data_IF_388795484301
#
_entry.id   IF_388795484301
#
_cell.length_a   1.000
_cell.length_b   1.000
_cell.length_c   1.000
_cell.angle_alpha   90.00
_cell.angle_beta   90.00
_cell.angle_gamma   90.00
#
_symmetry.space_group_name_H-M   'P 1'
#
loop_
_entity.id
_entity.type
_entity.pdbx_description
1 polymer ?
#
# COMPACT_ATOMS: atom_id res chain seq x y z
N UNK A 1 -10.74 -2.88 -24.02
CA UNK A 1 -11.45 -2.86 -22.37
C UNK A 1 -12.67 -2.98 -22.82
N UNK A 2 -13.48 -4.15 -22.49
CA UNK A 2 -14.92 -3.76 -22.07
C UNK A 2 -15.67 -3.27 -21.40
N UNK A 3 -16.63 -2.46 -22.33
CA UNK A 3 -17.35 -1.29 -21.41
C UNK A 3 -18.45 -1.76 -19.58
N UNK A 4 -17.87 -0.97 -19.27
CA UNK A 4 -18.78 -1.18 -17.79
C UNK A 4 -17.36 -1.52 -16.56
N UNK A 5 -16.36 -1.97 -16.85
CA UNK A 5 -15.24 -2.24 -15.77
C UNK A 5 -15.06 -1.19 -14.67
N UNK A 6 -15.51 -1.32 -13.05
CA UNK A 6 -14.89 -0.28 -12.09
C UNK A 6 -13.52 -0.06 -12.30
N UNK A 7 -12.53 1.12 -12.38
CA UNK A 7 -11.07 1.04 -12.26
C UNK A 7 -11.01 0.98 -10.90
N UNK A 8 -9.83 -0.02 -10.37
CA UNK A 8 -9.07 -0.07 -8.97
C UNK A 8 -7.79 0.03 -9.34
N UNK A 9 -7.24 1.14 -7.70
CA UNK A 9 -5.90 1.34 -8.07
C UNK A 9 -5.47 1.16 -6.76
N UNK A 10 -4.44 0.27 -6.30
CA UNK A 10 -3.81 -0.42 -4.94
C UNK A 10 -2.46 0.15 -5.22
N UNK A 11 -1.77 0.84 -3.94
CA UNK A 11 -0.01 1.11 -4.27
C UNK A 11 0.20 0.56 -3.22
N UNK A 12 1.28 -0.81 -3.21
CA UNK A 12 2.36 -0.80 -1.70
C UNK A 12 4.07 -0.79 -2.09
N UNK A 13 4.02 -0.33 -1.33
CA UNK A 13 5.89 0.28 -0.61
C UNK A 13 6.67 -0.57 -0.46
N UNK A 14 7.49 -0.89 -1.66
CA UNK A 14 8.43 -2.06 -1.52
C UNK A 14 9.46 -1.69 0.18
N UNK A 15 9.08 -2.12 1.16
CA UNK A 15 9.44 -2.08 2.45
C UNK A 15 9.82 -3.39 2.60
N UNK A 16 10.74 -4.32 1.68
CA UNK A 16 11.24 -5.48 1.88
C UNK A 16 10.12 -6.62 1.50
N UNK A 17 10.82 -7.98 1.04
CA UNK A 17 9.85 -9.35 0.57
C UNK A 17 8.60 -9.53 1.67
N UNK A 18 7.36 -9.31 0.99
CA UNK A 18 6.14 -10.15 1.51
C UNK A 18 6.68 -11.12 2.08
N UNK A 19 5.62 -11.39 3.48
CA UNK A 19 5.58 -12.82 4.54
C UNK A 19 3.97 -13.06 4.17
N UNK A 20 3.85 -14.33 4.70
CA UNK A 20 2.51 -14.73 4.87
C UNK A 20 1.46 -13.86 5.13
N UNK A 21 1.80 -13.04 6.46
CA UNK A 21 0.80 -12.27 6.67
C UNK A 21 0.29 -10.98 5.45
N UNK A 22 1.08 -10.09 4.93
CA UNK A 22 0.77 -9.44 3.86
C UNK A 22 -0.27 -10.24 2.80
N UNK A 23 0.21 -11.51 2.51
CA UNK A 23 -0.38 -12.34 1.32
C UNK A 23 -1.90 -12.38 1.70
N UNK A 24 -1.98 -13.14 3.16
CA UNK A 24 -3.34 -13.47 3.35
C UNK A 24 -4.13 -12.02 3.86
N UNK A 25 -3.42 -10.66 4.33
CA UNK A 25 -3.88 -9.58 4.52
C UNK A 25 -4.29 -8.89 3.50
N UNK A 26 -3.80 -8.75 1.94
CA UNK A 26 -4.43 -8.12 1.02
C UNK A 26 -3.91 -8.76 -0.23
N UNK A 27 -2.62 -9.35 -0.40
CA UNK A 27 -2.41 -9.49 -2.16
C UNK A 27 -2.67 -10.52 -2.08
N UNK A 28 -3.55 -11.35 -2.11
CA UNK A 28 -4.72 -12.76 -2.27
C UNK A 28 -6.01 -11.82 -2.85
N UNK A 29 -6.58 -11.20 -1.94
CA UNK A 29 -7.67 -10.21 -2.62
C UNK A 29 -7.42 -9.47 -4.05
N UNK A 30 -6.35 -8.83 -4.52
CA UNK A 30 -5.64 -8.39 -5.47
C UNK A 30 -5.75 -9.43 -6.97
N UNK A 31 -5.36 -10.54 -6.29
CA UNK A 31 -5.36 -11.81 -7.74
C UNK A 31 -7.09 -12.01 -7.94
N UNK A 32 -7.72 -12.44 -7.20
CA UNK A 32 -9.10 -12.16 -6.94
C UNK A 32 -9.90 -11.35 -7.95
N UNK A 33 -9.69 -9.68 -7.47
CA UNK A 33 -10.13 -8.64 -7.94
C UNK A 33 -9.32 -8.06 -9.38
N UNK A 34 -8.34 -8.45 -9.95
CA UNK A 34 -7.77 -8.39 -11.51
C UNK A 34 -9.19 -9.25 -12.66
N UNK A 35 -10.09 -10.24 -12.04
CA UNK A 35 -10.53 -10.65 -12.78
C UNK A 35 -12.13 -9.67 -12.91
N UNK A 36 -12.53 -8.95 -11.75
CA UNK A 36 -13.57 -8.00 -11.73
C UNK A 36 -13.62 -7.15 -12.52
N UNK A 37 -12.37 -5.99 -12.23
CA UNK A 37 -12.00 -4.84 -12.39
C UNK A 37 -10.97 -4.56 -13.33
N UNK A 38 -10.92 -3.14 -13.88
CA UNK A 38 -9.87 -2.98 -14.07
C UNK A 38 -8.69 -2.14 -13.45
N UNK A 39 -7.72 -2.97 -13.05
CA UNK A 39 -6.69 -3.19 -12.27
C UNK A 39 -5.78 -2.08 -12.55
N UNK A 40 -4.89 -1.11 -11.71
CA UNK A 40 -3.87 -0.83 -11.41
C UNK A 40 -3.37 -1.11 -10.30
N UNK A 41 -2.03 -1.55 -10.34
CA UNK A 41 -1.15 -2.16 -9.21
C UNK A 41 0.19 -1.53 -9.35
N UNK A 42 0.21 -0.69 -8.49
CA UNK A 42 1.70 0.29 -8.42
C UNK A 42 2.33 -0.38 -7.11
N UNK A 43 3.72 -0.07 -7.65
CA UNK A 43 5.05 -0.60 -6.61
C UNK A 43 5.06 1.07 -6.24
N UNK A 44 4.88 1.60 -5.07
CA UNK A 44 4.93 3.07 -4.63
C UNK A 44 6.56 3.65 -3.97
N UNK A 45 7.68 3.61 -4.98
CA UNK A 45 8.56 3.93 -4.63
C UNK A 45 9.20 5.48 -4.05
N UNK A 46 8.08 6.30 -4.51
CA UNK A 46 8.32 7.51 -3.82
C UNK A 46 7.99 7.57 -2.64
N UNK A 47 6.87 6.82 -1.81
CA UNK A 47 6.15 6.48 -0.85
C UNK A 47 7.18 6.11 0.62
N UNK A 48 8.06 5.03 -0.32
CA UNK A 48 9.04 4.21 0.68
C UNK A 48 10.18 5.40 0.93
N UNK A 49 10.45 6.03 0.22
CA UNK A 49 11.62 6.97 0.42
C UNK A 49 11.23 7.90 1.48
N UNK A 50 10.10 7.82 2.36
CA UNK A 50 10.28 8.30 3.56
C UNK A 50 10.92 7.21 4.93
N UNK A 51 10.56 6.25 4.36
CA UNK A 51 10.91 5.20 5.54
C UNK A 51 12.58 4.06 5.15
N UNK A 52 12.86 4.49 3.75
CA UNK A 52 13.89 3.67 3.33
C UNK A 52 15.21 4.61 2.50
N UNK A 53 16.40 4.70 3.49
CA UNK A 53 17.53 6.26 2.52
C UNK A 53 18.37 5.02 2.15
N UNK A 54 17.97 4.06 1.70
CA UNK A 54 19.30 2.92 1.90
C UNK A 54 18.40 2.68 -0.14
N UNK A 55 20.12 3.11 -0.85
CA UNK A 55 19.26 3.58 -2.47
C UNK A 55 19.45 1.67 -2.86
N UNK A 56 20.58 0.96 -2.49
CA UNK A 56 20.79 -0.59 -2.94
C UNK A 56 19.19 -1.00 -2.16
N UNK A 57 19.12 -1.00 -1.15
CA UNK A 57 18.13 -1.84 -0.53
C UNK A 57 16.60 -1.40 -1.05
N UNK A 58 16.43 -0.05 -1.20
CA UNK A 58 15.42 0.46 -2.11
C UNK A 58 14.80 -0.60 -3.60
N UNK A 59 16.45 -0.08 -4.41
CA UNK A 59 16.86 -0.99 -5.40
C UNK A 59 16.44 -2.27 -5.58
N UNK A 60 16.42 -3.03 -4.20
CA UNK A 60 16.03 -4.47 -4.83
C UNK A 60 14.54 -4.68 -3.77
N UNK A 61 14.12 -4.38 -3.00
CA UNK A 61 12.60 -3.95 -2.91
C UNK A 61 11.57 -3.91 -3.86
N UNK A 62 12.02 -2.97 -4.75
CA UNK A 62 11.25 -2.58 -5.71
C UNK A 62 11.10 -4.18 -6.70
N UNK A 63 12.14 -4.81 -6.83
CA UNK A 63 12.57 -5.93 -8.20
C UNK A 63 11.82 -6.90 -7.26
N UNK A 64 12.13 -7.12 -6.06
CA UNK A 64 11.53 -8.41 -5.42
C UNK A 64 9.91 -8.13 -5.43
N UNK A 65 9.08 -6.87 -4.99
CA UNK A 65 8.05 -6.41 -5.12
C UNK A 65 7.63 -6.97 -6.78
N UNK A 66 8.16 -6.34 -7.21
CA UNK A 66 7.54 -6.47 -9.33
C UNK A 66 7.44 -8.53 -9.03
N UNK A 67 8.67 -8.99 -8.65
CA UNK A 67 8.58 -10.63 -8.95
C UNK A 67 7.19 -11.38 -7.76
N UNK A 68 6.85 -10.44 -6.67
CA UNK A 68 6.53 -11.13 -5.48
C UNK A 68 4.86 -11.26 -6.44
N UNK A 69 4.85 -10.03 -6.84
CA UNK A 69 3.14 -9.84 -7.52
C UNK A 69 2.87 -10.93 -8.65
N UNK A 70 3.77 -10.88 -9.52
CA UNK A 70 3.56 -11.79 -10.73
C UNK A 70 3.64 -13.44 -9.90
N UNK A 71 4.29 -13.75 -9.16
CA UNK A 71 4.64 -14.91 -8.25
C UNK A 71 3.46 -15.46 -7.80
N UNK A 72 2.49 -14.76 -7.26
CA UNK A 72 1.09 -14.41 -6.80
C UNK A 72 0.04 -15.23 -7.71
N UNK A 73 0.38 -14.65 -8.58
CA UNK A 73 -0.74 -14.72 -9.82
C UNK A 73 -1.45 -13.22 -10.41
N UNK A 74 -0.65 -12.22 -10.48
CA UNK A 74 -1.19 -11.11 -11.01
C UNK A 74 -0.75 -10.96 -12.53
N UNK A 75 -1.39 -11.23 -12.85
CA UNK A 75 -1.29 -11.25 -15.07
C UNK A 75 -1.33 -9.68 -15.45
N UNK A 76 -0.46 -9.44 -16.02
CA UNK A 76 0.02 -8.57 -16.58
C UNK A 76 -0.87 -7.81 -18.06
N UNK A 77 -1.74 -9.35 -18.50
CA UNK A 77 -2.62 -8.86 -19.40
C UNK A 77 -4.12 -8.95 -19.17
N UNK A 78 -4.47 -9.01 -18.28
CA UNK A 78 -5.54 -8.32 -16.94
C UNK A 78 -5.42 -7.05 -15.94
N UNK A 79 -4.16 -6.85 -15.77
CA UNK A 79 -3.69 -5.23 -14.98
C UNK A 79 -2.75 -4.74 -15.28
N UNK A 80 -2.46 -3.60 -15.08
CA UNK A 80 -1.49 -2.64 -15.52
C UNK A 80 -0.51 -3.03 -14.00
N UNK A 81 0.74 -3.47 -13.83
CA UNK A 81 1.42 -3.50 -13.29
C UNK A 81 2.49 -2.62 -13.16
N UNK A 82 2.86 -1.45 -12.44
CA UNK A 82 4.16 -0.59 -12.92
C UNK A 82 4.55 0.08 -11.71
N UNK A 83 5.67 0.94 -12.02
CA UNK A 83 6.21 1.61 -10.73
C UNK A 83 5.94 2.97 -10.42
N UNK A 84 5.87 3.79 -9.33
CA UNK A 84 5.43 4.95 -9.80
C UNK A 84 5.87 5.44 -9.64
N UNK A 85 7.47 5.99 -9.79
CA UNK A 85 8.84 7.09 -10.43
C UNK A 85 8.93 6.12 -11.81
N UNK A 86 8.56 5.75 -12.45
CA UNK A 86 8.15 5.67 -13.98
C UNK A 86 6.89 6.44 -14.62
N UNK A 87 6.36 7.19 -14.00
CA UNK A 87 5.06 7.84 -14.32
C UNK A 87 5.49 9.52 -14.06
N UNK A 88 6.02 10.58 -14.56
CA UNK A 88 6.61 11.43 -13.62
C UNK A 88 5.15 12.46 -13.32
N UNK A 89 4.07 12.13 -13.68
CA UNK A 89 2.77 13.23 -13.43
C UNK A 89 1.87 12.95 -12.10
N UNK A 90 2.48 11.70 -11.43
CA UNK A 90 2.21 11.54 -10.09
C UNK A 90 2.99 12.54 -9.50
N UNK A 91 4.30 13.03 -9.50
CA UNK A 91 4.88 13.95 -8.92
C UNK A 91 3.80 15.22 -9.73
N UNK A 92 3.99 15.79 -10.38
CA UNK A 92 3.49 16.50 -11.20
C UNK A 92 1.99 17.10 -10.37
N UNK A 93 1.05 16.15 -10.86
CA UNK A 93 0.16 15.92 -9.72
C UNK A 93 0.21 16.58 -8.42
N UNK A 94 0.61 15.94 -8.05
CA UNK A 94 0.84 16.05 -6.54
C UNK A 94 1.38 17.48 -6.14
N UNK A 95 2.42 18.09 -6.73
CA UNK A 95 2.36 19.63 -6.80
C UNK A 95 1.40 20.41 -6.70
N UNK A 96 0.15 20.24 -7.95
CA UNK A 96 -0.55 21.05 -8.53
C UNK A 96 -1.88 20.93 -7.00
N UNK A 97 -1.79 19.77 -6.71
CA UNK A 97 -2.29 19.87 -4.97
C UNK A 97 -2.03 20.11 -3.86
N UNK A 98 -0.69 20.53 -3.53
CA UNK A 98 -0.47 21.37 -2.73
C UNK A 98 -0.63 22.44 -2.90
N UNK A 99 -1.19 23.73 -4.10
CA UNK A 99 -1.20 24.92 -4.41
C UNK A 99 -3.17 24.62 -4.25
N UNK A 100 -2.90 24.05 -3.68
CA UNK A 100 -5.19 24.35 -3.18
C UNK A 100 -4.89 23.36 -1.51
N UNK A 101 -3.83 22.89 -1.07
CA UNK A 101 -3.74 22.55 0.22
C UNK A 101 -3.34 23.54 1.46
N UNK A 102 -4.20 23.35 2.55
CA UNK A 102 -3.81 24.24 3.61
C UNK A 102 -2.89 23.64 4.56
N UNK A 103 -1.71 24.24 5.15
CA UNK A 103 -0.75 23.22 6.33
C UNK A 103 -1.51 22.53 7.36
N UNK A 104 -2.78 23.60 8.45
CA UNK A 104 -3.46 23.28 9.20
C UNK A 104 -4.22 21.65 8.45
N UNK A 105 -4.29 21.90 7.56
CA UNK A 105 -5.11 20.83 7.29
C UNK A 105 -4.34 19.15 7.41
N UNK A 106 -3.02 19.54 6.75
CA UNK A 106 -2.22 18.09 6.64
C UNK A 106 -1.80 17.97 8.14
N UNK A 107 -1.33 19.17 8.41
CA UNK A 107 -1.43 18.84 9.93
C UNK A 107 -1.88 18.20 10.92
N UNK A 108 -3.43 17.88 10.74
CA UNK A 108 -4.09 17.07 11.65
C UNK A 108 -4.58 15.66 10.96
N UNK A 109 -3.82 15.16 10.10
CA UNK A 109 -3.58 13.43 9.20
C UNK A 109 -3.11 13.10 10.31
N UNK A 110 -3.40 11.54 11.03
CA UNK A 110 -3.14 10.75 11.89
C UNK A 110 -1.26 10.36 11.95
N UNK A 111 -1.07 9.89 10.44
CA UNK A 111 0.29 9.74 10.41
C UNK A 111 1.56 10.77 10.83
N UNK A 112 1.30 11.96 10.31
CA UNK A 112 2.01 12.95 11.00
C UNK A 112 1.85 13.44 12.72
N UNK A 113 0.44 13.39 12.96
CA UNK A 113 0.68 13.26 14.47
C UNK A 113 0.81 12.20 15.17
N UNK A 114 1.00 11.52 14.90
CA UNK A 114 1.63 10.33 15.51
C UNK A 114 2.95 10.06 15.73
N UNK A 115 3.41 10.12 14.19
CA UNK A 115 5.28 10.22 14.33
C UNK A 115 5.34 11.61 15.19
N UNK A 116 4.94 13.17 15.51
CA UNK A 116 5.46 13.96 16.08
C UNK A 116 5.39 13.16 17.93
N UNK A 117 4.38 12.37 17.63
CA UNK A 117 4.08 11.68 19.84
C UNK A 117 5.02 10.48 19.30
N UNK A 118 5.99 10.20 18.74
CA UNK A 118 6.83 9.29 18.82
C UNK A 118 8.23 9.49 18.59
N UNK A 119 8.39 10.99 18.57
CA UNK A 119 9.55 11.22 18.71
C UNK A 119 10.58 11.04 17.30
N UNK A 120 9.92 10.68 16.33
CA UNK A 120 10.41 10.71 14.95
C UNK A 120 10.69 11.90 13.57
N UNK A 121 11.43 11.80 13.14
CA UNK A 121 11.87 12.98 11.96
C UNK A 121 11.03 13.23 11.67
N UNK A 122 10.46 14.44 11.55
CA UNK A 122 9.55 14.86 10.58
C UNK A 122 9.35 15.34 9.01
N UNK A 123 10.25 14.84 8.26
CA UNK A 123 10.77 14.67 6.75
C UNK A 123 9.08 15.59 6.30
N UNK A 124 9.43 16.53 5.22
CA UNK A 124 8.70 17.36 4.00
C UNK A 124 7.71 15.97 3.65
N UNK A 125 8.61 15.22 3.08
CA UNK A 125 7.72 14.08 2.62
C UNK A 125 6.78 13.32 3.48
N UNK A 126 6.64 12.80 5.07
CA UNK A 126 5.81 12.45 5.90
C UNK A 126 4.91 13.14 6.07
N UNK A 127 5.09 14.46 6.01
CA UNK A 127 3.90 15.26 6.04
C UNK A 127 3.03 15.85 4.53
N UNK A 128 3.78 15.46 3.30
CA UNK A 128 3.24 15.86 2.53
C UNK A 128 2.83 14.82 1.64
N UNK A 129 2.94 13.53 1.93
CA UNK A 129 2.91 11.77 1.36
C UNK A 129 1.15 11.83 1.12
N UNK A 130 0.38 12.35 2.04
CA UNK A 130 -1.16 12.12 1.69
C UNK A 130 -1.26 13.16 0.22
N UNK A 131 -0.95 14.30 0.07
CA UNK A 131 -1.28 15.02 -1.28
C UNK A 131 -0.57 13.90 -2.89
N UNK A 132 0.86 13.11 -2.63
CA UNK A 132 1.11 12.20 -3.28
C UNK A 132 0.19 11.16 -3.28
N UNK A 133 -0.49 10.18 -2.36
CA UNK A 133 -1.36 9.52 -2.21
C UNK A 133 -2.44 10.12 -3.44
N UNK A 134 -3.01 11.23 -3.13
CA UNK A 134 -4.16 11.74 -3.98
C UNK A 134 -3.99 11.60 -5.29
N UNK A 135 -2.60 12.10 -5.74
CA UNK A 135 -2.38 12.46 -7.26
C UNK A 135 -1.89 10.70 -7.60
N UNK A 136 -1.68 9.70 -6.61
CA UNK A 136 -1.71 8.71 -6.99
C UNK A 136 -2.70 7.95 -7.34
N UNK A 137 -4.33 8.20 -6.58
CA UNK A 137 -5.45 7.93 -6.62
C UNK A 137 -5.95 8.77 -8.05
N UNK A 138 -5.92 9.62 -7.97
CA UNK A 138 -6.74 10.76 -8.66
C UNK A 138 -6.50 10.55 -10.51
N UNK A 139 -4.83 10.67 -10.79
CA UNK A 139 -4.50 10.27 -12.14
C UNK A 139 -5.25 9.24 -12.79
N UNK A 140 -5.74 8.33 -12.62
CA UNK A 140 -5.94 7.76 -13.23
C UNK A 140 -8.13 7.26 -13.00
N UNK A 141 -8.56 8.26 -12.69
CA UNK A 141 -10.26 8.35 -13.14
C UNK A 141 -10.75 6.82 -11.63
N UNK A 142 -9.59 6.47 -10.86
CA UNK A 142 -10.02 5.93 -9.71
C UNK A 142 -11.59 5.49 -9.54
N UNK A 143 -11.80 4.57 -9.62
CA UNK A 143 -13.66 3.95 -8.48
C UNK A 143 -13.46 3.81 -7.44
N UNK A 144 -12.20 2.65 -7.20
CA UNK A 144 -12.03 1.94 -5.76
C UNK A 144 -10.63 1.41 -5.32
N UNK A 145 -10.87 1.96 -4.15
CA UNK A 145 -9.61 1.72 -3.60
C UNK A 145 -9.53 0.81 -2.31
N UNK A 146 -8.83 -0.71 -2.73
CA UNK A 146 -8.93 -1.21 -2.00
C UNK A 146 -7.86 -0.99 -0.20
N UNK A 147 -8.16 -0.76 0.93
CA UNK A 147 -7.26 0.02 1.58
C UNK A 147 -7.53 -0.95 2.69
N UNK A 148 -6.65 -1.20 3.37
CA UNK A 148 -7.41 -1.08 5.13
C UNK A 148 -7.97 -0.17 5.74
N UNK A 149 -8.57 -0.49 7.20
CA UNK A 149 -9.21 0.58 7.75
C UNK A 149 -8.35 1.55 8.36
N UNK A 150 -7.42 1.63 8.58
CA UNK A 150 -6.45 2.83 9.12
C UNK A 150 -5.80 3.59 7.96
N UNK A 151 -5.71 2.81 6.78
CA UNK A 151 -5.65 4.14 5.37
C UNK A 151 -7.12 5.09 5.14
N UNK A 152 -8.23 4.77 5.58
CA UNK A 152 -9.70 5.10 5.07
C UNK A 152 -9.45 6.94 5.29
N UNK A 153 -8.50 7.09 6.09
CA UNK A 153 -8.60 8.76 6.53
C UNK A 153 -7.89 9.29 4.93
N UNK A 154 -6.59 8.78 4.56
CA UNK A 154 -6.05 9.31 3.57
C UNK A 154 -7.33 8.79 2.17
N UNK A 155 -8.09 8.14 1.88
CA UNK A 155 -9.23 8.32 0.78
C UNK A 155 -9.89 9.41 1.17
N UNK A 156 -10.36 9.46 2.33
CA UNK A 156 -11.43 10.66 2.68
C UNK A 156 -10.18 11.88 2.23
N UNK A 157 -9.29 12.52 2.54
CA UNK A 157 -8.16 13.39 1.99
C UNK A 157 -7.95 13.27 0.59
N UNK A 158 -8.31 12.43 -0.17
CA UNK A 158 -7.99 11.95 -1.66
C UNK A 158 -9.43 12.89 -1.78
N UNK A 159 -10.37 12.40 -1.42
CA UNK A 159 -12.00 12.75 -2.09
C UNK A 159 -12.38 14.05 -1.54
N UNK A 160 -11.77 15.11 -0.34
CA UNK A 160 -11.59 16.40 0.00
C UNK A 160 -10.57 17.30 -0.79
N UNK A 161 -9.83 16.69 -1.69
CA UNK A 161 -8.90 17.07 -2.09
C UNK A 161 -9.27 17.45 -3.60
N UNK A 162 -10.36 16.22 -4.49
CA UNK A 162 -10.56 16.07 -5.39
C UNK A 162 -11.91 17.46 -5.51
N UNK A 163 -12.87 17.01 -4.42
CA UNK A 163 -13.92 17.88 -4.41
C UNK A 163 -13.58 19.74 -4.19
N UNK A 164 -12.30 19.79 -3.45
CA UNK A 164 -11.99 21.23 -3.81
C UNK A 164 -11.00 21.56 -5.79
N UNK A 165 -10.93 20.51 -5.99
CA UNK A 165 -9.81 20.76 -7.01
C UNK A 165 -11.66 21.29 -7.86
N UNK A 166 -11.91 20.34 -8.10
CA UNK A 166 -13.57 20.45 -9.01
C UNK A 166 -14.33 21.50 -8.90
N UNK A 167 -14.45 22.38 -7.16
CA UNK A 167 -15.20 23.45 -7.21
C UNK A 167 -13.92 24.62 -7.63
N UNK A 168 -12.97 24.39 -7.81
CA UNK A 168 -12.21 26.24 -8.17
C UNK A 168 -11.70 25.77 -9.52
N UNK A 169 -11.57 24.74 -10.25
CA UNK A 169 -11.06 24.62 -11.53
C UNK A 169 -12.06 24.03 -12.02
N UNK A 170 -13.16 23.92 -11.94
CA UNK A 170 -14.19 22.96 -12.10
C UNK A 170 -14.31 21.22 -12.69
N UNK A 171 -15.16 20.43 -13.43
CA UNK A 171 -15.63 19.17 -12.68
C UNK A 171 -14.26 18.46 -13.71
N UNK A 172 -13.23 17.79 -12.82
CA UNK A 172 -12.22 16.81 -13.72
C UNK A 172 -12.06 15.77 -12.79
N UNK A 173 -11.86 15.84 -11.76
CA UNK A 173 -11.82 14.40 -11.00
C UNK A 173 -12.66 13.78 -10.47
N UNK A 174 -12.80 12.11 -10.74
CA UNK A 174 -13.71 11.84 -10.18
C UNK A 174 -14.01 11.28 -8.63
N UNK A 175 -15.02 10.88 -8.10
CA UNK A 175 -14.37 10.96 -6.45
C UNK A 175 -14.11 9.32 -6.23
N UNK A 176 -13.11 8.84 -5.80
CA UNK A 176 -13.43 7.48 -4.99
C UNK A 176 -13.70 7.11 -3.88
N UNK A 177 -14.36 5.74 -3.92
CA UNK A 177 -14.54 5.26 -2.94
C UNK A 177 -13.97 4.51 -2.46
N UNK A 178 -13.56 4.10 -0.79
CA UNK A 178 -12.82 3.20 -0.07
C UNK A 178 -13.39 1.77 0.00
N UNK A 179 -12.69 0.86 -0.73
CA UNK A 179 -13.19 -0.80 -0.53
C UNK A 179 -11.96 -1.43 0.43
N UNK A 180 -13.26 -1.20 1.81
CA UNK A 180 -12.22 -1.69 3.02
C UNK A 180 -12.01 -3.35 3.24
N UNK A 181 -11.11 -3.75 3.07
CA UNK A 181 -10.56 -5.22 2.83
C UNK A 181 -11.29 -5.95 4.22
N UNK A 182 -12.08 -6.64 4.10
CA UNK A 182 -12.50 -7.64 5.04
C UNK A 182 -11.15 -7.73 6.26
N UNK A 183 -11.62 -7.43 8.02
CA UNK A 183 -10.25 -7.66 8.83
C UNK A 183 -10.07 -9.18 8.50
N UNK A 184 -9.21 -9.65 7.26
CA UNK A 184 -8.54 -10.87 7.28
C UNK A 184 -8.07 -11.50 9.13
N UNK A 185 -8.10 -12.76 9.61
CA UNK A 185 -7.45 -12.75 10.68
C UNK A 185 -6.28 -12.82 10.79
N UNK A 186 -6.21 -12.01 12.02
CA UNK A 186 -4.74 -11.46 12.22
C UNK A 186 -3.35 -12.36 11.64
N UNK A 187 -2.92 -12.85 11.51
CA UNK A 187 -1.98 -13.91 10.65
C UNK A 187 -1.10 -14.07 11.90
N UNK A 188 -1.22 -14.71 12.74
CA UNK A 188 -0.14 -14.87 14.28
C UNK A 188 1.43 -15.06 13.60
N UNK A 189 2.54 -14.45 13.85
CA UNK A 189 3.95 -14.93 13.73
C UNK A 189 4.14 -15.98 14.29
N UNK A 190 5.43 -16.53 14.09
CA UNK A 190 6.10 -17.52 14.72
C UNK A 190 6.16 -17.48 16.75
N UNK A 191 6.03 -16.51 17.11
CA UNK A 191 6.15 -16.20 18.62
C UNK A 191 4.55 -15.81 19.00
N UNK A 192 3.16 -15.78 18.23
CA UNK A 192 2.16 -15.81 18.85
C UNK A 192 1.26 -14.42 18.24
N UNK A 193 2.50 -13.39 18.17
CA UNK A 193 2.30 -11.80 18.31
C UNK A 193 1.71 -11.59 16.66
N UNK A 194 1.21 -10.16 16.45
CA UNK A 194 0.98 -9.84 14.82
C UNK A 194 1.88 -10.46 14.09
N UNK A 195 1.70 -10.57 12.88
CA UNK A 195 2.87 -11.32 11.81
C UNK A 195 3.76 -9.50 11.45
N UNK A 196 5.05 -9.07 11.65
CA UNK A 196 5.15 -8.33 11.31
C UNK A 196 6.97 -8.30 11.02
N UNK A 197 7.63 -7.32 10.20
CA UNK A 197 8.77 -7.08 9.86
C UNK A 197 9.65 -6.59 10.52
N UNK A 198 9.27 -6.34 11.36
CA UNK A 198 9.71 -5.33 12.48
C UNK A 198 9.99 -6.43 14.23
N UNK A 199 9.03 -7.30 13.65
CA UNK A 199 9.11 -8.28 15.50
C UNK A 199 10.63 -9.65 14.90
N UNK A 200 10.98 -9.35 13.39
CA UNK A 200 11.20 -10.66 12.99
C UNK A 200 10.85 -11.91 13.33
N UNK A 201 9.28 -12.29 13.20
CA UNK A 201 8.68 -12.95 13.58
C UNK A 201 7.95 -13.64 12.52
N UNK A 202 8.34 -13.46 11.02
CA UNK A 202 7.67 -13.28 9.94
C UNK A 202 8.02 -15.11 9.51
N UNK A 203 6.81 -15.61 8.77
CA UNK A 203 7.01 -17.03 7.36
C UNK A 203 7.43 -16.15 6.46
N UNK A 204 8.55 -16.18 5.15
CA UNK A 204 8.34 -15.27 4.06
C UNK A 204 7.67 -16.27 3.29
N UNK A 205 7.03 -15.03 2.49
CA UNK A 205 6.41 -15.95 1.40
C UNK A 205 7.18 -16.68 -0.02
N UNK A 206 8.34 -16.05 -0.49
CA UNK A 206 9.18 -16.58 -1.19
C UNK A 206 10.48 -16.79 -0.47
N UNK A 207 10.75 -17.96 -0.09
CA UNK A 207 11.69 -18.52 0.08
C UNK A 207 12.36 -19.96 -0.11
N UNK A 208 13.71 -20.37 0.85
CA UNK A 208 14.20 -21.67 0.45
C UNK A 208 13.40 -22.87 0.90
N UNK A 209 12.94 -24.11 0.96
CA UNK A 209 12.56 -24.94 1.55
C UNK A 209 13.02 -25.22 2.86
N UNK A 210 14.49 -25.10 3.36
CA UNK A 210 15.15 -25.12 4.20
C UNK A 210 14.62 -23.44 5.23
N UNK A 211 14.80 -22.29 4.84
CA UNK A 211 14.58 -20.84 4.91
C UNK A 211 12.87 -21.31 6.06
N UNK A 212 12.25 -21.85 5.13
CA UNK A 212 10.74 -21.98 5.82
C UNK A 212 10.57 -22.95 6.91
N UNK A 213 11.24 -24.20 6.72
CA UNK A 213 11.34 -25.11 7.40
C UNK A 213 11.95 -24.70 8.85
N UNK A 214 12.49 -24.02 9.02
CA UNK A 214 13.16 -23.51 10.38
C UNK A 214 12.46 -22.58 10.70
N UNK A 215 11.65 -21.38 9.95
CA UNK A 215 10.57 -20.42 10.41
C UNK A 215 10.25 -21.30 10.69
N UNK A 216 8.74 -22.28 10.24
CA UNK A 216 8.06 -23.23 10.98
C UNK A 216 7.99 -23.24 12.03
N UNK A 217 9.67 -24.30 11.97
CA UNK A 217 10.21 -25.31 13.51
C UNK A 217 10.14 -24.38 14.28
N UNK A 218 10.27 -22.99 14.29
CA UNK A 218 10.86 -22.42 15.19
C UNK A 218 9.02 -21.20 15.82
N UNK A 219 8.05 -21.82 15.36
CA UNK A 219 6.67 -21.73 15.89
C UNK A 219 6.59 -22.03 17.80
N UNK A 220 6.28 -21.26 18.51
CA UNK A 220 6.13 -21.26 20.16
C UNK A 220 5.12 -22.11 19.97
N UNK A 221 5.06 -22.90 20.42
CA UNK A 221 4.35 -24.06 20.94
C UNK A 221 3.77 -24.46 22.44
N UNK A 222 2.93 -25.01 22.53
CA UNK A 222 3.17 -25.22 24.64
C UNK A 222 3.09 -26.45 24.70
N UNK A 223 3.11 -26.93 25.86
CA UNK A 223 3.41 -28.37 26.24
C UNK A 223 2.46 -29.19 26.53
N UNK A 224 1.18 -29.34 25.96
CA UNK A 224 -0.51 -29.47 25.95
C UNK A 224 0.41 -31.01 24.85
N UNK A 225 0.52 -31.72 24.32
CA UNK A 225 0.79 -32.57 23.36
C UNK A 225 -0.73 -32.53 22.42
N UNK A 226 -1.38 -31.64 22.44
CA UNK A 226 -2.63 -31.42 21.85
C UNK A 226 -2.24 -30.94 20.50
N UNK A 227 -3.14 -31.12 19.24
CA UNK A 227 -3.50 -30.24 18.44
C UNK A 227 -4.04 -28.73 18.59
N UNK A 228 -3.70 -27.22 18.42
CA UNK A 228 -4.21 -26.33 18.86
C UNK A 228 -5.50 -25.87 18.84
#
# INVERSE_FOLDING_TARGET
>A
MTQNRKILLSGIQPSGRPHIGNYFGAMRQFVEMQNEHDCFFMIVDYHALNTIQDAKTLKQNIIDLAIDYLAIGLNREKSVIFKQSDVSEHTELAWIFDTITTVPYLERAHAYKDAAIKGKERSVGLFNYPMLMAADILLYDTDLVPVGADQKQHVEITRDTAEKFNRVYGETFKLPEAKILPEVAIVPGIDGRKMSKSYGNTIPLFATDEEIEKAVMGIVTDSSGGIP
#
